data_IF_499900451231
#
_entry.id   IF_499900451231
#
_cell.length_a   1.000
_cell.length_b   1.000
_cell.length_c   1.000
_cell.angle_alpha   90.00
_cell.angle_beta   90.00
_cell.angle_gamma   90.00
#
_symmetry.space_group_name_H-M   'P 1'
#
loop_
_entity.id
_entity.type
_entity.pdbx_description
1 polymer ?
#
# COMPACT_ATOMS: atom_id res chain seq x y z
N UNK A 1 11.77 -0.69 -15.15
CA UNK A 1 10.69 -0.96 -13.82
C UNK A 1 10.19 0.72 -14.12
N UNK A 2 10.06 2.09 -14.11
CA UNK A 2 9.70 3.20 -14.93
C UNK A 2 9.09 3.81 -16.33
N UNK A 3 10.11 3.18 -17.38
CA UNK A 3 9.81 3.43 -18.20
C UNK A 3 9.88 5.01 -18.76
N UNK A 4 9.03 5.53 -19.17
CA UNK A 4 8.86 7.00 -19.54
C UNK A 4 8.52 7.83 -18.34
N UNK A 5 8.58 7.33 -17.20
CA UNK A 5 8.60 7.70 -16.14
C UNK A 5 9.60 7.92 -15.00
N UNK A 6 10.93 7.55 -15.75
CA UNK A 6 12.13 7.35 -14.99
C UNK A 6 12.48 9.21 -14.42
N UNK A 7 12.22 10.26 -15.29
CA UNK A 7 12.79 11.31 -14.93
C UNK A 7 11.29 11.78 -13.84
N UNK A 8 10.07 11.15 -13.71
CA UNK A 8 9.62 11.67 -12.52
C UNK A 8 9.94 10.55 -11.39
N UNK A 9 10.02 9.56 -11.15
CA UNK A 9 10.81 8.86 -10.29
C UNK A 9 12.16 9.50 -9.58
N UNK A 10 12.89 10.15 -10.47
CA UNK A 10 13.94 10.67 -10.35
C UNK A 10 13.54 12.21 -9.30
N UNK A 11 12.70 13.13 -9.95
CA UNK A 11 12.00 14.37 -9.17
C UNK A 11 11.88 13.53 -7.82
N UNK A 12 10.82 12.74 -7.39
CA UNK A 12 10.17 12.44 -6.54
C UNK A 12 11.35 12.35 -5.49
N UNK A 13 12.45 11.36 -5.99
CA UNK A 13 13.83 11.43 -4.92
C UNK A 13 14.77 12.49 -4.80
N UNK A 14 14.81 13.69 -5.59
CA UNK A 14 15.51 14.69 -5.24
C UNK A 14 13.88 15.35 -4.39
N UNK A 15 12.74 15.39 -4.45
CA UNK A 15 11.69 15.93 -3.64
C UNK A 15 12.40 15.60 -2.25
N UNK A 16 12.02 13.86 -1.78
CA UNK A 16 12.47 13.49 -0.72
C UNK A 16 13.83 13.82 0.13
N UNK A 17 14.61 13.38 -0.66
CA UNK A 17 15.57 14.08 -0.11
C UNK A 17 15.85 15.63 0.48
N UNK A 18 15.59 16.93 -0.30
CA UNK A 18 14.57 18.07 0.58
C UNK A 18 13.71 18.43 1.23
N UNK A 19 12.98 18.75 0.61
CA UNK A 19 11.39 18.95 1.59
C UNK A 19 11.32 17.84 2.40
N UNK A 20 11.23 16.70 1.85
CA UNK A 20 10.83 15.11 2.79
C UNK A 20 11.72 15.23 3.65
N UNK A 21 12.99 15.54 3.82
CA UNK A 21 13.93 15.53 4.95
C UNK A 21 13.38 16.56 6.00
N UNK A 22 13.13 18.13 5.42
CA UNK A 22 13.65 19.47 6.36
C UNK A 22 11.75 19.24 6.92
N UNK A 23 11.03 18.60 6.29
CA UNK A 23 9.77 18.89 7.27
C UNK A 23 9.36 17.08 7.89
N UNK A 24 10.73 16.50 8.06
CA UNK A 24 10.58 15.19 8.95
C UNK A 24 10.09 14.14 8.46
N UNK A 25 9.66 13.94 7.29
CA UNK A 25 9.19 12.51 6.29
C UNK A 25 10.09 11.51 6.44
N UNK A 26 11.34 11.48 5.90
CA UNK A 26 12.48 11.12 5.90
C UNK A 26 13.90 11.52 7.00
N UNK A 27 14.15 10.25 7.54
CA UNK A 27 15.40 10.74 7.92
C UNK A 27 17.00 11.12 7.48
N UNK A 28 17.59 11.97 7.51
CA UNK A 28 18.76 12.26 6.77
C UNK A 28 19.67 11.50 6.31
N UNK A 29 19.91 10.40 7.48
CA UNK A 29 20.56 8.99 7.33
C UNK A 29 20.03 8.26 5.84
N UNK A 30 19.08 8.39 5.34
CA UNK A 30 18.35 7.53 4.59
C UNK A 30 18.41 8.48 2.88
N UNK A 31 19.24 9.85 2.90
CA UNK A 31 19.51 10.04 1.61
C UNK A 31 20.09 9.28 0.45
N UNK A 32 21.30 8.95 1.52
CA UNK A 32 22.20 8.16 0.22
C UNK A 32 21.54 6.79 0.25
N UNK A 33 20.40 6.03 0.66
CA UNK A 33 19.55 5.36 0.17
C UNK A 33 17.93 5.35 -0.11
N UNK A 34 17.84 6.70 -0.70
CA UNK A 34 16.70 6.98 -0.89
C UNK A 34 16.35 5.83 -2.52
N UNK A 35 16.96 5.78 -2.98
CA UNK A 35 16.68 5.30 -4.42
C UNK A 35 16.33 3.55 -4.13
N UNK A 36 17.40 2.93 -3.39
CA UNK A 36 17.23 1.54 -3.25
C UNK A 36 16.75 0.63 -1.94
N UNK A 37 16.63 1.83 -1.08
CA UNK A 37 15.83 1.40 0.12
C UNK A 37 13.81 1.96 0.00
N UNK A 38 14.15 3.05 -0.58
CA UNK A 38 12.96 3.96 -0.55
C UNK A 38 12.15 3.18 -2.32
N UNK A 39 12.37 4.31 -3.02
CA UNK A 39 11.37 4.11 -4.14
C UNK A 39 11.42 3.20 -5.07
N UNK A 40 13.12 1.90 -5.59
CA UNK A 40 12.69 0.92 -5.78
C UNK A 40 12.24 0.10 -5.17
N UNK A 41 12.49 -0.38 -3.91
CA UNK A 41 11.61 -0.85 -2.87
C UNK A 41 10.31 -1.19 -2.82
N UNK A 42 9.77 0.16 -3.21
CA UNK A 42 8.65 0.49 -3.16
C UNK A 42 7.63 0.28 -4.74
N UNK A 43 8.10 0.43 -5.63
CA UNK A 43 7.93 0.44 -7.41
C UNK A 43 8.08 -0.81 -7.30
N UNK A 44 8.72 -2.16 -7.01
CA UNK A 44 8.53 -3.47 -7.40
C UNK A 44 7.32 -4.27 -6.80
N UNK A 45 6.68 -3.86 -5.82
CA UNK A 45 5.60 -4.35 -5.68
C UNK A 45 4.08 -4.62 -6.41
N UNK A 46 4.72 -3.45 -7.51
CA UNK A 46 4.03 -3.61 -8.63
C UNK A 46 3.85 -4.89 -9.26
N UNK A 47 4.96 -5.92 -9.39
CA UNK A 47 5.01 -7.11 -9.95
C UNK A 47 3.70 -7.83 -9.65
N UNK A 48 3.21 -7.61 -8.49
CA UNK A 48 2.17 -8.30 -7.67
C UNK A 48 0.36 -7.58 -8.42
N UNK A 49 0.75 -6.28 -8.50
CA UNK A 49 -0.89 -5.86 -8.46
C UNK A 49 -1.20 -6.15 -10.23
N UNK A 50 -2.76 -6.14 -10.23
CA UNK A 50 -3.35 -6.68 -11.87
C UNK A 50 -3.25 -5.18 -12.57
N UNK A 51 -3.82 -5.55 -13.98
CA UNK A 51 -3.59 -4.57 -14.55
C UNK A 51 -4.87 -3.87 -14.15
N UNK A 52 -4.98 -2.19 -14.47
CA UNK A 52 -6.24 -1.17 -13.44
C UNK A 52 -6.92 -1.55 -12.32
N UNK A 53 -5.48 -1.82 -11.38
CA UNK A 53 -6.69 -2.11 -9.91
C UNK A 53 -6.64 -0.59 -9.34
N UNK A 54 -7.88 -1.01 -8.16
CA UNK A 54 -7.80 0.72 -7.39
C UNK A 54 -7.03 0.31 -6.25
N UNK A 55 -6.31 0.88 -6.08
CA UNK A 55 -5.52 0.82 -5.42
C UNK A 55 -5.44 2.33 -4.13
N UNK A 56 -5.04 1.19 -2.50
CA UNK A 56 -5.25 2.38 -1.48
C UNK A 56 -3.70 2.18 -0.68
N UNK A 57 -2.76 3.35 -0.57
CA UNK A 57 -1.87 3.27 0.60
C UNK A 57 -2.35 4.08 1.78
N UNK A 58 -2.20 2.95 2.43
CA UNK A 58 -2.62 3.59 3.86
C UNK A 58 -1.41 3.73 4.96
N UNK A 59 -1.72 5.12 4.93
CA UNK A 59 -0.55 5.97 6.44
C UNK A 59 0.98 5.88 5.03
N UNK A 60 0.93 6.34 3.90
CA UNK A 60 1.03 7.10 2.54
C UNK A 60 2.63 7.79 3.11
N UNK A 61 2.30 8.81 4.09
CA UNK A 61 3.49 9.18 4.82
C UNK A 61 4.19 10.12 3.78
N UNK A 62 5.62 9.85 3.60
CA UNK A 62 6.17 10.57 2.42
C UNK A 62 5.66 10.26 0.77
N UNK A 63 4.75 9.14 0.65
CA UNK A 63 4.36 8.56 -0.80
C UNK A 63 4.73 7.42 -0.88
N UNK A 64 5.14 6.66 0.57
CA UNK A 64 5.72 5.35 0.11
C UNK A 64 4.90 3.85 0.74
N UNK A 65 4.22 2.96 0.01
CA UNK A 65 4.85 2.59 -1.20
C UNK A 65 3.55 3.45 -2.84
N UNK A 66 2.97 4.33 -2.46
CA UNK A 66 2.05 4.73 -3.45
C UNK A 66 2.46 5.51 -4.56
N UNK A 67 3.71 6.99 -4.19
CA UNK A 67 4.21 7.42 -5.34
C UNK A 67 4.72 6.71 -5.87
N UNK A 68 5.89 5.92 -5.70
CA UNK A 68 6.72 5.02 -6.85
C UNK A 68 5.45 3.60 -7.60
N UNK A 69 4.67 3.57 -7.06
CA UNK A 69 3.65 2.46 -7.31
C UNK A 69 2.93 2.81 -8.52
N UNK A 70 2.42 4.18 -8.51
CA UNK A 70 2.20 5.39 -9.53
C UNK A 70 2.69 5.32 -10.66
N UNK A 71 4.02 6.02 -10.41
CA UNK A 71 4.82 6.19 -11.56
C UNK A 71 5.14 5.10 -12.52
N UNK A 72 5.61 3.45 -11.45
CA UNK A 72 5.61 2.75 -12.57
C UNK A 72 4.70 2.05 -12.97
N UNK A 73 3.57 2.41 -12.88
CA UNK A 73 2.08 1.67 -13.11
C UNK A 73 0.83 2.75 -13.21
N UNK A 74 1.18 3.86 -14.41
CA UNK A 74 0.00 4.60 -14.39
C UNK A 74 -1.24 4.17 -14.63
N UNK A 75 -1.39 2.95 -15.03
CA UNK A 75 -3.24 2.37 -15.12
C UNK A 75 -3.48 2.05 -14.22
N UNK A 76 -2.66 2.28 -12.65
CA UNK A 76 -3.32 1.93 -11.91
C UNK A 76 -4.33 2.86 -10.73
N UNK A 77 -4.98 3.05 -10.32
CA UNK A 77 -6.37 4.07 -9.66
C UNK A 77 -5.80 4.35 -8.06
N UNK A 78 -5.15 5.03 -8.16
CA UNK A 78 -3.98 5.23 -6.67
C UNK A 78 -5.00 5.94 -5.92
N UNK A 79 -5.24 6.17 -4.66
CA UNK A 79 -5.41 6.81 -3.10
C UNK A 79 -4.20 6.76 -2.38
N UNK A 80 -3.88 7.68 -1.91
CA UNK A 80 -2.83 7.85 -0.80
C UNK A 80 -3.77 8.39 0.82
N UNK A 81 -3.99 7.04 0.81
CA UNK A 81 -4.82 7.97 2.74
C UNK A 81 -3.65 8.26 3.82
N UNK A 82 -3.77 9.87 3.92
CA UNK A 82 -2.62 9.60 5.10
C UNK A 82 -3.63 11.07 6.16
N UNK A 83 -3.56 10.73 7.77
CA UNK A 83 -4.24 10.97 8.46
C UNK A 83 -3.40 12.48 9.07
N UNK A 84 -2.22 13.12 8.96
CA UNK A 84 -1.23 13.92 9.26
C UNK A 84 -1.27 14.91 8.01
N UNK A 85 -2.04 16.34 8.48
CA UNK A 85 -2.10 17.56 7.38
C UNK A 85 -0.94 17.59 6.73
N UNK A 86 0.25 17.92 7.47
CA UNK A 86 1.79 18.38 6.85
C UNK A 86 2.13 17.21 5.54
N UNK A 87 2.04 15.95 6.42
CA UNK A 87 1.88 15.09 5.14
C UNK A 87 1.41 14.48 4.10
N UNK A 88 0.08 14.71 3.95
CA UNK A 88 -1.18 15.19 3.32
C UNK A 88 -0.57 16.41 2.43
N UNK A 89 -0.33 17.21 2.88
CA UNK A 89 0.11 18.56 2.19
C UNK A 89 1.60 18.07 1.13
N UNK A 90 2.30 17.16 1.45
CA UNK A 90 3.43 16.90 0.78
C UNK A 90 3.01 16.03 -0.09
N UNK A 91 2.17 15.16 0.07
CA UNK A 91 1.73 14.35 -0.97
C UNK A 91 0.94 15.26 -2.01
N UNK A 92 0.44 15.48 -1.87
CA UNK A 92 -0.47 16.57 -3.03
C UNK A 92 0.76 17.76 -3.28
N UNK A 93 1.57 18.13 -2.90
CA UNK A 93 2.70 19.00 -3.75
C UNK A 93 3.39 18.33 -4.47
N UNK A 94 3.90 17.14 -3.85
CA UNK A 94 4.48 15.98 -4.99
C UNK A 94 3.49 15.21 -6.15
N UNK A 95 2.41 15.34 -6.06
CA UNK A 95 1.30 15.00 -7.16
C UNK A 95 1.68 16.47 -8.25
N UNK A 96 1.65 17.25 -7.55
CA UNK A 96 1.23 18.60 -8.72
C UNK A 96 2.51 18.88 -9.14
N UNK A 97 3.62 18.78 -8.66
CA UNK A 97 4.89 18.57 -9.56
C UNK A 97 5.57 17.42 -10.06
N UNK A 98 4.78 16.36 -10.16
CA UNK A 98 5.43 15.32 -10.92
C UNK A 98 4.07 15.34 -11.81
N UNK A 99 3.14 15.50 -11.63
CA UNK A 99 1.81 15.72 -12.70
C UNK A 99 0.75 14.58 -12.94
N UNK A 100 1.46 13.47 -11.92
CA UNK A 100 0.65 11.89 -11.81
C UNK A 100 -0.58 12.47 -11.25
N UNK A 101 -1.66 11.16 -12.01
CA UNK A 101 -2.80 10.84 -11.43
C UNK A 101 -3.20 10.54 -9.97
N UNK A 102 -3.46 10.80 -9.01
CA UNK A 102 -2.73 10.10 -7.82
C UNK A 102 -4.07 11.02 -6.67
N UNK A 103 -4.87 10.42 -5.86
CA UNK A 103 -6.11 10.97 -4.99
C UNK A 103 -4.99 10.95 -3.97
N UNK A 104 -5.64 11.93 -2.49
CA UNK A 104 -5.01 12.22 -1.59
C UNK A 104 -6.30 12.40 -0.59
N UNK A 105 -6.48 11.23 0.07
CA UNK A 105 -7.46 11.75 1.45
C UNK A 105 -6.84 11.77 2.64
N UNK A 106 -7.12 12.25 3.16
CA UNK A 106 -6.65 12.90 4.34
C UNK A 106 -7.60 12.62 5.96
N UNK A 107 -7.18 11.16 6.00
CA UNK A 107 -7.77 10.81 7.70
C UNK A 107 -7.28 9.51 7.84
N UNK A 108 -7.56 8.37 8.56
CA UNK A 108 -7.39 7.52 9.44
C UNK A 108 -8.08 6.26 8.47
N UNK A 109 -7.84 5.26 7.91
CA UNK A 109 -8.49 4.02 7.15
C UNK A 109 -10.28 3.46 7.78
N UNK A 110 -10.09 3.55 8.83
CA UNK A 110 -10.97 3.09 9.45
C UNK A 110 -12.18 3.97 9.92
N UNK A 111 -12.11 5.27 9.49
CA UNK A 111 -12.24 6.24 9.93
C UNK A 111 -13.75 6.12 8.38
N UNK A 112 -15.29 6.15 9.11
CA UNK A 112 -16.35 6.32 8.00
C UNK A 112 -16.52 7.10 6.60
N UNK A 113 -15.96 8.19 7.38
CA UNK A 113 -15.56 9.57 5.95
C UNK A 113 -14.87 9.21 5.08
N UNK A 114 -13.60 8.83 5.49
CA UNK A 114 -12.52 8.29 4.54
C UNK A 114 -13.06 6.44 4.06
N UNK A 115 -13.51 5.79 4.48
CA UNK A 115 -14.16 4.75 3.62
C UNK A 115 -15.42 4.95 2.28
N UNK A 116 -16.04 5.90 2.83
CA UNK A 116 -17.17 6.63 2.13
C UNK A 116 -17.16 7.27 0.54
N UNK A 117 -15.35 8.14 1.24
CA UNK A 117 -14.89 9.29 0.45
C UNK A 117 -13.62 8.23 -0.95
N UNK A 118 -12.75 7.26 -0.46
CA UNK A 118 -12.14 5.88 -0.99
C UNK A 118 -13.14 5.32 -1.74
N UNK A 119 -14.17 4.47 -1.56
CA UNK A 119 -14.79 3.67 -1.96
C UNK A 119 -14.54 2.50 -1.71
N UNK A 120 -14.83 1.68 -2.65
CA UNK A 120 -14.28 -0.08 -2.67
C UNK A 120 -12.70 -0.54 -3.49
N UNK A 121 -12.19 -0.99 -3.05
CA UNK A 121 -10.77 -1.18 -3.24
C UNK A 121 -10.12 -2.52 -3.65
N UNK A 122 -9.85 -2.62 -4.65
CA UNK A 122 -8.98 -4.13 -5.15
C UNK A 122 -7.86 -4.72 -4.13
N UNK A 123 -6.90 -3.80 -3.87
CA UNK A 123 -6.02 -3.92 -2.96
C UNK A 123 -5.30 -2.69 -2.24
N UNK A 124 -4.88 -2.73 -1.26
CA UNK A 124 -4.53 -2.03 -0.09
C UNK A 124 -2.63 -2.19 0.14
N UNK A 125 -2.56 -1.07 -0.34
CA UNK A 125 -0.37 -1.57 0.39
C UNK A 125 -0.39 -0.70 1.15
N UNK A 126 0.61 -1.15 1.91
CA UNK A 126 1.21 -0.31 3.20
C UNK A 126 2.82 -0.35 3.28
N UNK A 127 3.16 0.63 3.85
CA UNK A 127 5.14 -0.02 4.30
C UNK A 127 5.24 0.97 5.64
N UNK A 128 5.89 -0.26 6.76
CA UNK A 128 6.63 0.66 8.26
C UNK A 128 5.23 1.29 9.14
N UNK A 129 3.84 0.96 8.67
CA UNK A 129 3.07 1.74 9.60
C UNK A 129 2.79 0.91 11.03
N UNK A 130 2.63 -0.14 11.21
CA UNK A 130 1.94 -0.98 11.77
C UNK A 130 2.40 -2.23 11.89
N UNK A 131 1.78 -3.22 12.83
CA UNK A 131 1.67 -4.56 13.08
C UNK A 131 1.00 -5.24 12.19
N UNK A 132 1.09 -6.27 11.97
CA UNK A 132 -0.28 -7.17 10.84
C UNK A 132 -1.71 -7.29 11.04
N UNK A 133 -1.84 -7.14 12.67
CA UNK A 133 -3.36 -6.77 12.92
C UNK A 133 -4.28 -5.95 12.88
N UNK A 134 -2.97 -4.54 12.87
CA UNK A 134 -3.65 -3.03 13.07
C UNK A 134 -4.15 -3.07 11.18
N UNK A 135 -2.94 -3.56 10.53
CA UNK A 135 -2.28 -3.51 9.11
C UNK A 135 -4.32 -4.32 8.83
N UNK A 136 -4.52 -5.23 9.43
CA UNK A 136 -5.15 -6.07 8.69
C UNK A 136 -6.56 -5.30 8.91
N UNK A 137 -7.04 -4.87 10.46
CA UNK A 137 -8.27 -4.08 10.74
C UNK A 137 -8.36 -3.23 9.61
N UNK A 138 -7.27 -2.39 9.09
CA UNK A 138 -7.08 -1.09 8.36
C UNK A 138 -7.50 -1.01 6.96
N UNK A 139 -7.02 -2.55 6.45
CA UNK A 139 -7.40 -2.87 5.24
C UNK A 139 -8.33 -3.15 4.89
N UNK A 140 -9.12 -4.16 5.43
CA UNK A 140 -10.82 -4.73 5.54
C UNK A 140 -11.78 -3.75 5.35
N UNK A 141 -11.16 -2.74 6.20
CA UNK A 141 -11.92 -1.77 6.47
C UNK A 141 -12.41 -0.95 4.89
N UNK A 142 -11.41 -0.79 4.26
CA UNK A 142 -11.73 -0.40 2.71
C UNK A 142 -11.39 -1.82 1.65
N UNK A 143 -11.25 -2.95 1.73
CA UNK A 143 -11.57 -3.42 0.66
C UNK A 143 -12.59 -4.07 0.35
N UNK A 144 -12.49 -4.26 -1.02
CA UNK A 144 -13.77 -5.27 -1.33
C UNK A 144 -13.82 -6.74 -1.36
N UNK A 145 -15.00 -7.35 -1.41
CA UNK A 145 -15.03 -8.81 -0.99
C UNK A 145 -13.92 -9.40 -2.22
N UNK A 146 -12.90 -10.36 -1.49
CA UNK A 146 -11.64 -11.35 -2.71
C UNK A 146 -10.78 -9.79 -3.00
N UNK A 147 -10.96 -8.54 -2.54
CA UNK A 147 -9.67 -7.70 -2.34
C UNK A 147 -8.17 -8.09 -1.96
N UNK A 148 -7.41 -7.29 -1.87
CA UNK A 148 -6.24 -7.99 -1.37
C UNK A 148 -5.25 -7.09 -0.45
N UNK A 149 -4.87 -7.31 0.56
CA UNK A 149 -3.54 -6.39 1.49
C UNK A 149 -2.34 -7.03 0.92
N UNK A 150 -1.60 -5.80 0.70
CA UNK A 150 -0.50 -5.88 0.61
C UNK A 150 0.65 -5.35 1.30
N UNK A 151 1.44 -5.96 2.30
CA UNK A 151 2.64 -5.19 3.61
C UNK A 151 4.15 -5.49 3.46
N UNK A 152 4.48 -4.49 3.21
CA UNK A 152 5.93 -4.47 2.64
C UNK A 152 6.66 -4.71 4.13
N UNK A 153 7.29 -5.98 4.43
CA UNK A 153 7.80 -5.83 5.96
C UNK A 153 9.27 -6.11 6.09
N UNK A 154 9.53 -6.50 6.89
CA UNK A 154 10.92 -6.87 7.28
C UNK A 154 11.12 -8.50 6.80
N UNK A 155 12.71 -8.81 7.70
CA UNK A 155 12.94 -10.45 7.79
C UNK A 155 12.04 -11.01 8.89
N UNK A 156 11.23 -10.23 9.49
CA UNK A 156 10.08 -11.04 11.22
C UNK A 156 8.75 -11.19 9.97
N UNK A 157 8.78 -11.10 8.99
CA UNK A 157 7.72 -10.87 8.20
C UNK A 157 6.85 -12.66 8.65
N UNK A 158 7.30 -13.50 8.22
CA UNK A 158 6.89 -15.10 9.11
C UNK A 158 6.72 -14.84 10.48
N UNK A 159 7.51 -14.60 11.13
CA UNK A 159 6.96 -14.32 12.09
C UNK A 159 5.69 -13.70 13.08
N UNK A 160 5.03 -12.15 12.45
CA UNK A 160 3.92 -11.71 12.55
C UNK A 160 2.76 -12.11 11.57
N UNK A 161 3.07 -13.42 10.89
CA UNK A 161 1.76 -13.90 10.24
C UNK A 161 1.95 -14.50 11.22
N UNK A 162 2.28 -15.93 12.01
CA UNK A 162 2.41 -16.80 12.69
C UNK A 162 1.71 -16.00 14.00
N UNK A 163 1.91 -14.79 14.67
CA UNK A 163 2.07 -14.54 16.02
C UNK A 163 0.20 -13.67 15.99
N UNK A 164 0.13 -12.87 14.39
CA UNK A 164 -1.53 -12.69 14.14
C UNK A 164 -2.52 -13.39 13.28
N UNK A 165 -1.93 -14.32 12.26
CA UNK A 165 -2.65 -15.36 12.07
C UNK A 165 -4.27 -15.55 12.47
N UNK A 166 -4.31 -15.92 13.93
CA UNK A 166 -5.47 -15.68 14.20
C UNK A 166 -6.60 -14.88 14.28
N UNK A 167 -6.00 -13.64 14.41
CA UNK A 167 -6.78 -12.07 14.56
C UNK A 167 -6.68 -11.54 12.61
N UNK A 168 -6.07 -12.26 11.85
CA UNK A 168 -6.44 -11.76 10.47
C UNK A 168 -7.35 -13.06 10.14
N UNK A 169 -7.69 -14.05 10.46
CA UNK A 169 -8.68 -14.91 9.96
C UNK A 169 -9.91 -14.68 10.70
N UNK A 170 -9.76 -14.13 11.92
CA UNK A 170 -11.03 -13.56 12.42
C UNK A 170 -12.02 -11.97 11.58
N UNK A 171 -11.01 -11.79 10.98
CA UNK A 171 -11.07 -10.19 10.46
C UNK A 171 -11.64 -10.46 8.82
N UNK A 172 -11.61 -12.29 8.59
CA UNK A 172 -11.96 -12.36 7.18
C UNK A 172 -10.54 -12.66 6.24
N UNK A 173 -9.31 -12.28 6.63
CA UNK A 173 -8.34 -12.34 5.43
C UNK A 173 -7.63 -13.61 6.03
N UNK A 174 -7.75 -14.72 4.85
CA UNK A 174 -7.16 -16.02 4.35
C UNK A 174 -6.16 -16.01 3.05
N UNK A 175 -5.64 -16.62 3.10
CA UNK A 175 -4.60 -17.29 1.93
C UNK A 175 -3.48 -16.28 2.19
N UNK A 176 -2.82 -16.01 3.64
CA UNK A 176 -1.56 -15.59 4.09
C UNK A 176 -0.62 -15.55 3.46
N UNK A 177 0.27 -15.62 2.79
CA UNK A 177 1.55 -16.10 2.30
C UNK A 177 2.57 -14.56 2.29
N UNK A 178 4.19 -15.03 2.21
CA UNK A 178 5.12 -13.97 2.18
C UNK A 178 5.77 -14.15 0.49
N UNK A 179 5.38 -13.05 -0.05
CA UNK A 179 5.99 -12.93 -1.31
C UNK A 179 7.00 -12.21 -1.67
N UNK A 180 8.19 -12.36 -2.52
CA UNK A 180 9.49 -11.87 -2.42
C UNK A 180 9.45 -11.27 -3.61
N UNK A 181 9.84 -9.65 -4.01
CA UNK A 181 9.21 -9.34 -4.79
C UNK A 181 10.89 -8.56 -5.69
N UNK A 182 10.99 -8.08 -6.89
CA UNK A 182 12.34 -7.52 -7.06
C UNK A 182 13.20 -8.02 -7.20
N UNK A 183 13.18 -9.32 -7.35
CA UNK A 183 14.88 -9.77 -7.46
C UNK A 183 15.66 -9.39 -8.55
N UNK A 184 15.04 -8.66 -9.56
CA UNK A 184 15.66 -8.40 -11.28
C UNK A 184 16.50 -7.30 -10.80
N UNK A 185 15.74 -6.17 -9.75
CA UNK A 185 16.01 -4.64 -9.12
C UNK A 185 16.53 -4.20 -8.29
N UNK A 186 16.32 -5.03 -6.73
CA UNK A 186 16.98 -4.51 -5.51
C UNK A 186 17.44 -6.49 -4.94
N UNK A 187 18.55 -5.88 -4.29
CA UNK A 187 19.06 -6.96 -3.21
C UNK A 187 18.80 -7.00 -2.16
N UNK A 188 18.44 -7.71 -0.60
CA UNK A 188 17.73 -8.42 -1.09
C UNK A 188 16.38 -8.15 -1.88
N UNK A 189 15.72 -9.00 -2.26
CA UNK A 189 14.57 -8.86 -2.75
C UNK A 189 13.20 -8.20 -1.66
N UNK A 190 12.25 -7.36 -2.19
CA UNK A 190 11.11 -6.86 -1.39
C UNK A 190 10.56 -7.99 -0.58
N UNK A 191 10.30 -8.35 0.37
CA UNK A 191 9.41 -8.58 1.46
C UNK A 191 7.77 -8.32 1.59
N UNK A 192 7.15 -8.81 1.26
CA UNK A 192 5.55 -8.49 1.01
C UNK A 192 4.82 -9.51 1.64
N UNK A 193 3.77 -9.54 2.95
CA UNK A 193 2.73 -9.96 3.16
C UNK A 193 1.64 -9.44 2.48
N UNK A 194 0.85 -10.91 1.97
CA UNK A 194 0.13 -10.48 1.22
C UNK A 194 -1.24 -12.14 1.31
N UNK A 195 -2.23 -10.96 1.80
CA UNK A 195 -3.87 -11.55 2.46
C UNK A 195 -4.57 -11.22 1.88
N UNK A 196 -5.85 -12.21 1.60
CA UNK A 196 -7.26 -12.03 0.57
C UNK A 196 -8.38 -11.95 1.48
N UNK A 197 -9.15 -10.51 1.29
CA UNK A 197 -10.35 -10.29 1.76
C UNK A 197 -11.74 -11.79 1.45
N UNK A 198 -11.62 -12.67 2.42
CA UNK A 198 -12.86 -13.90 1.81
C UNK A 198 -13.95 -13.05 1.16
N UNK A 199 -14.17 -13.86 -0.17
CA UNK A 199 -15.84 -13.19 -0.85
C UNK A 199 -16.45 -13.64 0.34
N UNK A 200 -18.11 -13.12 0.66
CA UNK A 200 -19.04 -13.03 1.29
C UNK A 200 -19.76 -14.60 0.30
N UNK A 201 -19.51 -15.29 1.11
CA UNK A 201 -19.87 -16.57 0.63
C UNK A 201 -21.35 -16.27 -0.05
N UNK A 202 -22.00 -16.29 -0.94
CA UNK A 202 -23.76 -16.34 -1.52
C UNK A 202 -24.09 -17.46 -0.28
N UNK A 203 -24.96 -16.87 0.22
CA UNK A 203 -25.74 -17.31 1.24
C UNK A 203 -26.47 -19.30 1.13
N UNK A 204 -26.00 -19.75 1.44
CA UNK A 204 -26.48 -21.28 1.66
C UNK A 204 -28.35 -21.23 1.84
N UNK A 205 -28.68 -21.54 0.32
CA UNK A 205 -30.12 -21.27 0.16
C UNK A 205 -30.30 -22.49 1.19
N UNK A 206 -31.70 -22.20 2.38
CA UNK A 206 -31.88 -23.39 3.44
C UNK A 206 -32.90 -24.33 2.21
N UNK A 207 -32.31 -25.04 2.53
CA UNK A 207 -32.95 -26.13 1.55
C UNK A 207 -34.77 -26.24 1.86
N UNK A 208 -34.92 -26.07 0.55
CA UNK A 208 -36.28 -26.67 0.26
C UNK A 208 -37.05 -27.85 1.06
N UNK A 209 -37.41 -28.34 1.87
CA UNK A 209 -38.20 -29.33 2.65
C UNK A 209 -39.44 -30.00 1.35
N UNK A 210 -38.83 -30.56 0.83
CA UNK A 210 -40.62 -30.82 0.14
C UNK A 210 -40.83 -31.88 1.01
N UNK A 211 -42.15 -31.12 1.37
CA UNK A 211 -43.40 -32.42 1.51
C UNK A 211 -44.34 -33.32 0.33
#
# INVERSE_FOLDING_TARGET
MFGDAVDGAYRYAQMLAGAGVERGLLGPREVGRIWDRHVLNSAVVSEILDPGERIADIGSGAGLPGIPLALARPDLRMTLVEPLLRRSDFLREVIDELGIVCAVVRGRAEDRAVRDEVGEIDAVVSRAVASLDKLTKWSVALLRPGGRMLAIKGERAEDEIREYRRTMTKLGVTDVKVMKCGARFVDPPVTVVVGSLGSLRAGRQPGRKQR
#
